data_IF_159438239769
#
_entry.id   IF_159438239769
#
_cell.length_a   1.000
_cell.length_b   1.000
_cell.length_c   1.000
_cell.angle_alpha   90.00
_cell.angle_beta   90.00
_cell.angle_gamma   90.00
#
_symmetry.space_group_name_H-M   'P 1'
#
loop_
_entity.id
_entity.type
_entity.pdbx_description
1 polymer ?
#
# COMPACT_ATOMS: atom_id res chain seq x y z
N UNK A 1 1.42 -6.68 -23.56
CA UNK A 1 0.57 -5.89 -22.78
C UNK A 1 -0.94 -6.45 -22.60
N UNK A 2 -1.50 -6.83 -23.76
CA UNK A 2 -2.85 -7.45 -24.17
C UNK A 2 -3.15 -9.08 -23.36
N UNK A 3 -2.00 -9.53 -22.98
CA UNK A 3 -1.79 -10.88 -22.24
C UNK A 3 -1.89 -10.33 -20.78
N UNK A 4 -1.47 -9.75 -20.38
CA UNK A 4 -1.22 -9.09 -19.15
C UNK A 4 -2.52 -8.93 -18.60
N UNK A 5 -3.57 -7.56 -19.42
CA UNK A 5 -4.67 -7.50 -19.26
C UNK A 5 -6.09 -8.72 -19.09
N UNK A 6 -5.55 -9.53 -19.88
CA UNK A 6 -6.88 -10.32 -20.09
C UNK A 6 -6.40 -11.61 -18.95
N UNK A 7 -5.27 -11.87 -18.48
CA UNK A 7 -4.72 -12.58 -17.48
C UNK A 7 -5.08 -12.29 -15.70
N UNK A 8 -5.15 -10.29 -16.07
CA UNK A 8 -5.72 -9.93 -14.85
C UNK A 8 -7.59 -9.80 -14.75
N UNK A 9 -7.62 -9.55 -15.75
CA UNK A 9 -8.94 -9.76 -15.63
C UNK A 9 -9.73 -11.18 -15.18
N UNK A 10 -9.24 -11.81 -15.71
CA UNK A 10 -9.83 -13.35 -16.09
C UNK A 10 -9.52 -13.48 -14.64
N UNK A 11 -8.55 -13.78 -13.97
CA UNK A 11 -7.76 -13.82 -12.76
C UNK A 11 -8.79 -13.30 -11.36
N UNK A 12 -8.95 -12.03 -11.90
CA UNK A 12 -10.13 -11.37 -10.38
C UNK A 12 -11.57 -11.86 -11.06
N UNK A 13 -12.31 -12.33 -11.87
CA UNK A 13 -13.32 -13.09 -12.09
C UNK A 13 -13.29 -14.32 -11.23
N UNK A 14 -12.14 -14.94 -11.50
CA UNK A 14 -11.95 -16.20 -10.76
C UNK A 14 -11.88 -16.33 -9.85
N UNK A 15 -11.17 -15.11 -9.26
CA UNK A 15 -10.82 -14.98 -7.40
C UNK A 15 -12.59 -14.67 -6.76
N UNK A 16 -13.12 -13.37 -7.59
CA UNK A 16 -14.67 -13.02 -7.44
C UNK A 16 -15.56 -14.14 -7.05
N UNK A 17 -15.57 -15.08 -8.13
CA UNK A 17 -16.47 -15.78 -8.27
C UNK A 17 -16.13 -17.29 -7.16
N UNK A 18 -14.69 -17.68 -6.80
CA UNK A 18 -14.17 -18.54 -5.76
C UNK A 18 -14.75 -17.85 -4.45
N UNK A 19 -14.67 -16.75 -4.25
CA UNK A 19 -14.98 -15.87 -2.84
C UNK A 19 -16.79 -15.79 -3.10
N UNK A 20 -17.44 -15.83 -3.85
CA UNK A 20 -19.00 -15.86 -3.84
C UNK A 20 -18.83 -17.70 -3.48
N UNK A 21 -19.30 -18.58 -3.89
CA UNK A 21 -19.24 -19.72 -4.27
C UNK A 21 -18.48 -20.58 -2.96
N UNK A 22 -17.27 -19.92 -2.32
CA UNK A 22 -16.93 -20.93 -1.39
C UNK A 22 -17.69 -19.59 0.35
N UNK A 23 -18.28 -18.83 0.20
CA UNK A 23 -19.13 -18.49 0.74
C UNK A 23 -20.81 -19.09 0.96
N UNK A 24 -21.17 -19.09 -0.29
CA UNK A 24 -22.51 -20.08 -0.50
C UNK A 24 -22.02 -21.24 0.31
N UNK A 25 -21.17 -22.18 0.03
CA UNK A 25 -20.79 -23.40 -0.22
C UNK A 25 -20.60 -23.85 1.43
N UNK A 26 -19.42 -23.18 2.51
CA UNK A 26 -19.01 -23.29 3.91
C UNK A 26 -19.32 -22.15 4.57
N UNK A 27 -19.49 -22.35 5.82
CA UNK A 27 -19.21 -21.38 6.69
C UNK A 27 -18.20 -20.37 6.89
N UNK A 28 -18.15 -19.17 7.19
CA UNK A 28 -17.24 -18.68 7.54
C UNK A 28 -16.36 -19.00 8.94
N UNK A 29 -15.21 -18.34 7.89
CA UNK A 29 -14.07 -19.29 8.88
C UNK A 29 -14.08 -18.53 10.45
N UNK A 30 -14.73 -17.02 10.24
CA UNK A 30 -15.07 -16.31 11.56
C UNK A 30 -16.21 -15.59 12.13
N UNK A 31 -16.54 -15.23 12.84
CA UNK A 31 -18.53 -14.66 12.92
C UNK A 31 -18.23 -12.93 12.40
N UNK A 32 -17.32 -12.72 12.29
CA UNK A 32 -16.91 -10.76 12.02
C UNK A 32 -17.78 -10.23 10.97
N UNK A 33 -18.13 -10.96 9.69
CA UNK A 33 -18.93 -10.15 8.88
C UNK A 33 -20.68 -10.17 9.34
N UNK A 34 -20.94 -11.60 10.24
CA UNK A 34 -22.24 -11.47 11.11
C UNK A 34 -22.53 -10.34 11.72
N UNK A 35 -21.41 -10.31 12.74
CA UNK A 35 -21.03 -9.17 13.82
C UNK A 35 -21.31 -7.98 13.13
N UNK A 36 -20.68 -7.66 11.63
CA UNK A 36 -20.98 -6.28 11.13
C UNK A 36 -22.73 -6.09 10.96
N UNK A 37 -23.34 -7.35 10.33
CA UNK A 37 -24.47 -7.14 9.87
C UNK A 37 -25.14 -6.76 11.39
N UNK A 38 -25.14 -7.51 12.27
CA UNK A 38 -25.77 -6.89 13.12
C UNK A 38 -25.81 -5.49 14.22
N UNK A 39 -24.56 -4.78 13.27
CA UNK A 39 -24.80 -3.55 13.41
C UNK A 39 -25.25 -2.55 12.61
N UNK A 40 -25.77 -3.11 11.44
CA UNK A 40 -26.58 -2.17 10.36
C UNK A 40 -27.62 -2.01 10.49
N UNK A 41 -28.11 -0.55 10.39
CA UNK A 41 -29.73 -0.34 10.47
C UNK A 41 -30.48 -1.21 9.45
N UNK A 42 -31.48 -1.46 9.70
CA UNK A 42 -32.45 -2.47 8.78
C UNK A 42 -33.28 -1.33 7.68
N UNK A 43 -32.40 -1.89 6.00
CA UNK A 43 -32.37 -1.02 4.99
C UNK A 43 -33.23 -1.88 3.90
N UNK A 44 -33.71 -1.05 2.50
CA UNK A 44 -33.85 -1.56 1.51
C UNK A 44 -32.67 -2.29 0.79
N UNK A 45 -31.70 -1.94 0.96
CA UNK A 45 -30.23 -2.89 0.47
C UNK A 45 -29.85 -4.02 1.49
N UNK A 46 -30.63 -4.60 2.05
CA UNK A 46 -30.21 -5.65 3.67
C UNK A 46 -30.44 -7.04 2.77
N UNK A 47 -31.50 -7.25 2.07
CA UNK A 47 -32.00 -8.40 1.48
C UNK A 47 -30.41 -8.96 0.68
N UNK A 48 -29.88 -7.79 -0.60
CA UNK A 48 -28.49 -8.09 -0.64
C UNK A 48 -27.14 -8.16 -0.17
N UNK A 49 -26.98 -7.96 1.35
CA UNK A 49 -25.66 -7.71 2.08
C UNK A 49 -25.51 -9.38 2.35
N UNK A 50 -26.10 -9.92 2.68
CA UNK A 50 -25.71 -11.80 2.75
C UNK A 50 -25.26 -12.51 1.47
N UNK A 51 -25.74 -12.25 0.52
CA UNK A 51 -25.72 -12.60 -0.88
C UNK A 51 -24.91 -12.05 -1.52
N UNK A 52 -24.44 -10.73 -1.77
CA UNK A 52 -23.15 -10.51 -2.10
C UNK A 52 -22.43 -9.65 -1.63
N UNK A 53 -22.44 -9.05 -0.73
CA UNK A 53 -21.91 -8.10 0.23
C UNK A 53 -20.51 -8.83 1.01
N UNK A 54 -21.14 -9.54 1.93
CA UNK A 54 -20.72 -10.41 2.92
C UNK A 54 -19.53 -11.07 2.63
N UNK A 55 -19.12 -11.47 1.56
CA UNK A 55 -18.16 -12.37 1.20
C UNK A 55 -16.83 -11.74 1.12
N UNK A 56 -17.04 -10.04 0.80
CA UNK A 56 -15.66 -8.90 0.93
C UNK A 56 -16.15 -7.89 2.22
N UNK A 57 -16.49 -8.60 2.85
CA UNK A 57 -16.27 -7.90 4.40
C UNK A 57 -15.32 -9.30 5.53
N UNK A 58 -14.40 -9.21 5.28
CA UNK A 58 -13.01 -9.64 5.77
C UNK A 58 -12.16 -9.40 6.26
N UNK A 59 -11.23 -9.75 7.19
CA UNK A 59 -10.52 -9.23 8.25
C UNK A 59 -10.57 -7.65 8.24
N UNK A 60 -9.48 -6.64 8.03
CA UNK A 60 -9.48 -5.47 7.73
C UNK A 60 -10.73 -4.56 7.25
N UNK A 61 -11.59 -5.22 6.29
CA UNK A 61 -12.52 -4.53 5.79
C UNK A 61 -13.49 -4.62 7.03
N UNK A 62 -14.10 -5.26 8.02
CA UNK A 62 -14.51 -4.95 9.03
C UNK A 62 -14.66 -3.63 9.79
N UNK A 63 -12.97 -3.42 9.93
CA UNK A 63 -12.57 -2.08 10.32
C UNK A 63 -12.93 -1.05 9.40
N UNK A 64 -12.69 -1.32 7.95
CA UNK A 64 -13.35 -0.07 7.37
C UNK A 64 -14.60 0.22 7.35
N UNK A 65 -15.22 -0.65 7.03
CA UNK A 65 -16.93 -0.11 7.02
C UNK A 65 -17.11 0.60 8.57
N UNK A 66 -16.82 0.21 9.34
CA UNK A 66 -17.25 0.79 10.81
C UNK A 66 -16.71 1.81 11.13
N UNK A 67 -15.86 1.87 10.34
CA UNK A 67 -15.20 3.46 10.25
C UNK A 67 -15.68 4.28 9.41
N UNK A 68 -15.99 3.69 8.66
CA UNK A 68 -16.76 4.48 7.21
C UNK A 68 -18.37 5.17 7.82
N UNK A 69 -19.02 4.52 8.41
CA UNK A 69 -19.77 4.68 9.02
C UNK A 69 -19.60 5.58 10.63
N UNK A 70 -18.95 5.39 11.05
CA UNK A 70 -19.28 5.94 12.75
C UNK A 70 -17.95 6.85 13.10
N UNK A 71 -16.88 6.74 12.06
CA UNK A 71 -15.60 7.33 12.01
C UNK A 71 -14.78 6.46 13.25
N UNK A 72 -13.16 7.24 13.32
CA UNK A 72 -12.48 6.64 14.25
C UNK A 72 -12.73 6.33 15.85
N UNK A 73 -13.89 5.46 16.23
CA UNK A 73 -14.20 5.33 17.57
C UNK A 73 -13.26 4.74 18.62
N UNK A 74 -12.58 3.84 17.96
CA UNK A 74 -11.34 2.85 18.93
C UNK A 74 -10.12 4.00 18.46
N UNK A 75 -9.14 3.45 19.61
CA UNK A 75 -7.41 3.58 19.09
C UNK A 75 -7.08 3.07 18.58
N UNK A 76 -7.45 1.90 18.42
CA UNK A 76 -6.61 0.72 17.30
C UNK A 76 -6.77 1.33 16.08
N UNK A 77 -7.83 1.72 15.61
CA UNK A 77 -8.35 2.11 14.46
C UNK A 77 -7.22 3.47 13.49
N UNK A 78 -6.51 3.83 14.71
CA UNK A 78 -5.51 4.83 14.23
C UNK A 78 -4.50 4.19 13.40
N UNK A 79 -4.45 3.16 13.32
CA UNK A 79 -3.75 1.69 12.72
C UNK A 79 -3.49 2.09 11.41
N UNK A 80 -5.20 2.49 10.35
CA UNK A 80 -5.54 2.74 9.31
C UNK A 80 -5.46 4.00 8.94
N UNK A 81 -5.17 4.15 7.54
CA UNK A 81 -5.06 5.66 7.11
C UNK A 81 -6.54 5.49 6.32
N UNK A 82 -6.96 7.35 6.47
CA UNK A 82 -8.24 7.46 6.29
C UNK A 82 -8.81 6.87 4.91
N UNK A 83 -7.59 7.00 3.40
CA UNK A 83 -8.33 6.36 1.91
C UNK A 83 -9.44 5.43 1.85
N UNK A 84 -8.88 4.28 2.59
CA UNK A 84 -10.16 3.45 2.14
C UNK A 84 -11.47 3.83 2.46
N UNK A 85 -11.53 4.17 3.85
CA UNK A 85 -12.59 4.70 4.53
C UNK A 85 -13.15 5.81 4.01
N UNK A 86 -13.04 6.57 3.09
CA UNK A 86 -13.52 7.59 2.25
C UNK A 86 -13.89 7.39 0.92
N UNK A 87 -13.03 6.52 0.41
CA UNK A 87 -13.76 5.43 -0.63
C UNK A 87 -14.65 4.66 -0.34
N UNK A 88 -15.16 4.27 0.97
CA UNK A 88 -16.62 3.72 1.60
C UNK A 88 -17.50 4.65 2.12
N UNK A 89 -17.03 6.05 2.46
CA UNK A 89 -18.19 6.65 2.59
C UNK A 89 -18.95 7.40 1.37
N UNK A 90 -17.90 7.45 -0.14
CA UNK A 90 -18.39 7.88 -1.07
C UNK A 90 -19.35 6.93 -1.75
N UNK A 91 -18.94 5.55 -1.73
CA UNK A 91 -19.80 4.79 -2.47
C UNK A 91 -20.65 4.20 -1.14
N UNK A 92 -20.75 3.86 0.18
CA UNK A 92 -22.55 4.23 0.32
C UNK A 92 -22.90 5.30 0.65
N UNK A 93 -22.22 6.57 0.07
CA UNK A 93 -23.65 7.59 0.08
C UNK A 93 -24.25 7.83 -1.28
N UNK A 94 -23.95 7.22 -2.66
CA UNK A 94 -24.69 6.77 -3.05
C UNK A 94 -26.17 6.62 -3.77
N UNK A 95 -26.72 6.18 -2.56
CA UNK A 95 -27.91 5.74 -2.49
C UNK A 95 -28.76 6.84 -1.76
N UNK A 96 -27.93 8.44 -1.33
CA UNK A 96 -28.74 9.37 -1.13
C UNK A 96 -28.88 10.55 -2.70
N UNK A 97 -28.47 9.87 -3.84
CA UNK A 97 -28.76 10.46 -4.89
C UNK A 97 -30.29 10.45 -5.25
N UNK A 98 -30.59 9.44 -4.92
CA UNK A 98 -32.33 8.85 -4.98
C UNK A 98 -32.98 9.01 -3.04
N UNK A 99 -32.89 9.63 -2.44
CA UNK A 99 -33.16 10.20 -1.24
C UNK A 99 -32.61 9.04 -0.10
N UNK A 100 -32.39 8.04 -0.56
CA UNK A 100 -31.91 6.79 0.82
C UNK A 100 -30.78 7.48 1.36
N UNK A 101 -30.84 6.72 2.79
CA UNK A 101 -29.58 7.01 3.55
C UNK A 101 -28.28 5.89 3.01
N UNK A 102 -27.59 6.51 4.13
CA UNK A 102 -26.10 5.99 3.85
C UNK A 102 -25.93 4.25 4.06
N UNK A 103 -26.01 3.74 3.13
CA UNK A 103 -25.83 1.99 2.86
C UNK A 103 -24.84 1.53 2.89
N UNK A 104 -24.39 0.58 4.04
CA UNK A 104 -23.39 -0.53 4.04
C UNK A 104 -23.11 -1.26 3.15
N UNK A 105 -24.18 -1.87 2.47
CA UNK A 105 -24.34 -2.81 1.54
C UNK A 105 -23.69 -1.72 -0.05
N UNK A 106 -23.89 -0.76 -0.46
CA UNK A 106 -23.68 -0.14 -1.24
C UNK A 106 -21.79 0.49 -1.16
N UNK A 107 -21.48 0.55 0.06
CA UNK A 107 -20.40 1.03 0.36
C UNK A 107 -19.27 -0.20 0.23
N UNK A 108 -19.57 -1.15 1.03
CA UNK A 108 -18.96 -2.62 0.37
C UNK A 108 -18.72 -3.04 -0.84
N UNK A 109 -19.81 -2.97 -1.91
CA UNK A 109 -19.59 -3.64 -3.19
C UNK A 109 -19.22 -2.85 -3.75
N UNK A 110 -19.80 -1.04 -3.82
CA UNK A 110 -18.83 -0.12 -4.64
C UNK A 110 -17.34 -0.25 -4.98
N UNK A 111 -16.99 -0.36 -3.02
CA UNK A 111 -15.68 -0.40 -2.76
C UNK A 111 -14.85 -1.76 -3.13
N UNK A 112 -15.25 -3.07 -3.55
CA UNK A 112 -15.12 -3.73 -4.34
C UNK A 112 -14.93 -3.90 -5.00
N UNK A 113 -15.80 -3.59 -6.03
CA UNK A 113 -15.72 -3.01 -7.45
C UNK A 113 -14.44 -1.78 -7.39
N UNK A 114 -14.69 -1.03 -6.90
CA UNK A 114 -13.27 -0.06 -7.21
C UNK A 114 -11.57 -0.66 -6.69
N UNK A 115 -11.77 -1.72 -5.53
CA UNK A 115 -10.54 -2.30 -5.60
C UNK A 115 -10.22 -3.37 -6.48
N UNK A 116 -10.93 -3.90 -6.69
CA UNK A 116 -10.97 -5.14 -7.82
C UNK A 116 -10.62 -4.12 -10.01
N UNK A 117 -10.80 -3.29 -9.87
CA UNK A 117 -10.77 -2.53 -10.93
C UNK A 117 -9.05 -1.82 -10.37
N UNK A 118 -9.06 -1.48 -9.92
CA UNK A 118 -7.72 -0.66 -9.24
C UNK A 118 -6.58 -2.31 -9.32
N UNK A 119 -7.48 -3.59 -8.61
CA UNK A 119 -5.72 -4.67 -9.28
C UNK A 119 -5.75 -5.09 -10.45
N UNK A 120 -6.81 -4.60 -11.27
CA UNK A 120 -6.73 -5.51 -12.68
C UNK A 120 -5.59 -4.06 -13.45
N UNK A 121 -5.40 -2.87 -13.10
CA UNK A 121 -4.64 -1.71 -13.41
C UNK A 121 -3.20 -1.54 -12.91
N UNK A 122 -3.02 -2.66 -11.77
CA UNK A 122 -1.63 -2.30 -11.33
C UNK A 122 -1.04 -3.51 -11.84
N UNK A 123 -1.23 -4.29 -12.59
CA UNK A 123 0.03 -5.13 -13.16
C UNK A 123 0.50 -4.50 -14.64
N UNK A 124 -0.55 -3.73 -14.46
CA UNK A 124 -0.73 -2.76 -16.82
C UNK A 124 0.39 -2.08 -16.15
N UNK A 125 0.68 -1.32 -14.95
CA UNK A 125 1.39 -0.42 -14.30
C UNK A 125 2.98 -0.89 -14.21
N UNK A 126 3.25 -2.06 -13.95
CA UNK A 126 4.34 -2.91 -13.11
C UNK A 126 4.71 -3.35 -15.19
N UNK A 127 3.88 -3.77 -15.49
CA UNK A 127 4.73 -4.03 -17.04
C UNK A 127 5.12 -2.86 -17.91
N UNK A 128 4.64 -1.71 -17.82
CA UNK A 128 4.71 -0.32 -18.58
C UNK A 128 6.06 -0.29 -17.99
N UNK A 129 6.32 0.11 -16.22
CA UNK A 129 7.06 0.76 -15.25
C UNK A 129 8.29 0.03 -15.97
N UNK A 130 8.68 -1.62 -16.00
CA UNK A 130 9.24 -2.59 -15.61
C UNK A 130 9.98 -2.71 -17.43
N UNK A 131 9.02 -2.52 -18.29
CA UNK A 131 9.20 -2.39 -19.62
C UNK A 131 10.45 -1.08 -20.15
N UNK A 132 9.88 0.30 -19.21
CA UNK A 132 10.68 1.02 -19.19
C UNK A 132 12.13 0.98 -18.97
N UNK A 133 12.31 0.33 -17.64
CA UNK A 133 13.33 0.07 -16.45
C UNK A 133 14.46 -0.72 -17.55
N UNK A 134 14.06 -1.84 -17.46
CA UNK A 134 14.81 -3.01 -18.16
C UNK A 134 14.99 -3.12 -19.60
N UNK A 135 13.98 -2.23 -20.40
CA UNK A 135 14.13 -2.29 -22.05
C UNK A 135 13.61 -3.88 -22.64
N UNK A 136 13.47 -4.92 -22.03
CA UNK A 136 12.87 -6.38 -22.38
C UNK A 136 11.62 -6.28 -21.47
N UNK A 137 10.82 -7.07 -22.66
CA UNK A 137 9.53 -7.28 -22.90
C UNK A 137 9.25 -8.59 -22.04
N UNK A 138 10.23 -9.41 -22.37
CA UNK A 138 10.04 -10.63 -21.55
C UNK A 138 9.95 -10.30 -19.93
N UNK A 139 10.79 -9.63 -19.54
CA UNK A 139 10.99 -9.74 -18.39
C UNK A 139 10.08 -8.95 -17.53
N UNK A 140 9.52 -7.95 -18.55
CA UNK A 140 8.38 -7.15 -18.03
C UNK A 140 6.80 -7.83 -18.03
N UNK A 141 6.74 -8.79 -19.06
CA UNK A 141 5.44 -9.48 -18.75
C UNK A 141 5.50 -10.59 -17.85
N UNK A 142 6.64 -11.69 -17.71
CA UNK A 142 6.53 -12.18 -16.80
C UNK A 142 6.36 -11.33 -15.67
N UNK A 143 7.12 -10.57 -14.74
CA UNK A 143 6.88 -10.34 -13.51
C UNK A 143 5.42 -9.51 -13.52
N UNK A 144 4.49 -9.24 -14.96
CA UNK A 144 3.43 -8.70 -14.25
C UNK A 144 2.35 -9.64 -14.57
N UNK A 145 2.78 -10.89 -14.94
CA UNK A 145 2.27 -12.46 -15.10
C UNK A 145 1.93 -12.57 -13.51
N UNK A 146 3.40 -12.88 -12.88
CA UNK A 146 3.78 -13.64 -11.71
C UNK A 146 2.89 -12.64 -10.43
N UNK A 147 2.92 -11.43 -10.68
CA UNK A 147 2.37 -10.31 -9.94
C UNK A 147 0.65 -10.69 -10.50
N UNK A 148 -0.17 -10.96 -10.65
CA UNK A 148 -1.07 -11.45 -11.26
C UNK A 148 -1.74 -12.48 -9.81
N UNK A 149 -0.43 -13.95 -10.41
CA UNK A 149 -0.69 -14.84 -9.56
C UNK A 149 -0.49 -14.73 -8.12
N UNK A 150 0.18 -13.85 -7.56
CA UNK A 150 0.59 -14.08 -6.24
C UNK A 150 -0.20 -14.31 -5.36
N UNK A 151 0.08 -15.22 -4.05
CA UNK A 151 -0.48 -15.90 -3.01
C UNK A 151 -1.93 -14.70 -2.72
N UNK A 152 -0.96 -13.45 -2.16
CA UNK A 152 -1.95 -12.44 -1.61
C UNK A 152 -3.32 -11.89 -2.29
N UNK A 153 -3.13 -12.80 -3.42
CA UNK A 153 -4.39 -11.44 -4.50
C UNK A 153 -5.88 -11.78 -4.34
N UNK A 154 -5.77 -13.42 -3.67
CA UNK A 154 -7.39 -13.95 -3.87
C UNK A 154 -8.31 -13.51 -3.35
N UNK A 155 -7.99 -13.43 -2.08
CA UNK A 155 -9.17 -12.53 -1.20
C UNK A 155 -8.91 -11.12 -0.54
N UNK A 156 -7.76 -10.39 -0.18
CA UNK A 156 -7.33 -9.60 0.25
C UNK A 156 -7.40 -8.41 -1.22
N UNK A 157 -7.60 -8.46 -2.18
CA UNK A 157 -7.36 -7.82 -3.18
C UNK A 157 -8.61 -7.67 -3.85
N UNK A 158 -9.81 -8.90 -3.89
CA UNK A 158 -11.45 -8.65 -3.96
C UNK A 158 -12.06 -7.97 -3.14
N UNK A 159 -11.72 -7.55 -1.88
CA UNK A 159 -12.19 -6.91 -0.89
C UNK A 159 -11.98 -5.47 -0.88
N UNK A 160 -12.91 -4.53 -0.34
CA UNK A 160 -12.77 -3.15 -0.24
C UNK A 160 -11.04 -3.27 0.77
N UNK A 161 -10.20 -3.25 0.37
CA UNK A 161 -9.09 -3.15 0.99
C UNK A 161 -7.93 -1.98 0.48
N UNK A 162 -7.20 -0.86 1.47
CA UNK A 162 -6.30 0.10 0.47
C UNK A 162 -5.28 -0.23 -0.11
N UNK A 163 -4.90 -1.53 -0.28
CA UNK A 163 -3.71 -2.38 -1.07
C UNK A 163 -3.53 -2.18 -2.43
N UNK A 164 -4.83 -2.63 -3.40
CA UNK A 164 -5.22 -2.11 -4.46
C UNK A 164 -4.65 -0.61 -5.09
N UNK A 165 -5.45 0.16 -4.23
CA UNK A 165 -5.40 1.18 -4.45
C UNK A 165 -3.82 2.63 -4.33
N UNK A 166 -3.62 1.79 -3.30
CA UNK A 166 -1.74 2.08 -3.10
C UNK A 166 -0.89 1.71 -3.90
N UNK A 167 -1.32 -0.03 -4.64
CA UNK A 167 -0.41 -0.56 -5.85
C UNK A 167 -0.31 0.86 -6.92
N UNK A 168 -1.46 1.00 -7.70
CA UNK A 168 -1.83 1.69 -8.66
C UNK A 168 -1.12 3.41 -8.57
N UNK A 169 -1.55 4.10 -7.20
CA UNK A 169 -0.93 5.14 -7.67
C UNK A 169 0.94 5.09 -6.80
N UNK A 170 0.89 4.30 -6.49
CA UNK A 170 2.42 4.24 -5.75
C UNK A 170 3.66 3.69 -7.53
N UNK A 171 2.99 2.84 -7.92
CA UNK A 171 3.22 2.14 -9.61
C UNK A 171 3.16 3.40 -10.59
N UNK A 172 2.29 4.34 -10.32
CA UNK A 172 2.01 4.88 -11.35
C UNK A 172 3.06 6.09 -11.21
N UNK A 173 2.96 6.58 -10.08
CA UNK A 173 4.24 7.87 -9.07
C UNK A 173 5.68 7.56 -9.46
N UNK A 174 5.90 6.20 -9.84
CA UNK A 174 7.25 5.60 -10.13
C UNK A 174 7.31 5.63 -11.59
N UNK A 175 6.44 5.53 -12.25
CA UNK A 175 6.24 5.48 -13.70
C UNK A 175 6.56 7.06 -14.20
N UNK A 176 5.91 7.90 -13.55
CA UNK A 176 6.02 9.75 -14.21
C UNK A 176 7.90 9.62 -13.70
N UNK A 177 8.12 9.24 -12.32
CA UNK A 177 9.77 9.37 -12.20
C UNK A 177 11.09 9.22 -12.91
N UNK A 178 10.12 8.26 -14.51
CA UNK A 178 11.21 7.79 -15.28
C UNK A 178 11.24 8.58 -16.13
N UNK A 179 10.42 9.77 -16.47
CA UNK A 179 10.67 11.03 -17.05
C UNK A 179 11.67 12.17 -16.23
N UNK A 180 12.47 12.53 -16.89
CA UNK A 180 13.04 13.85 -15.63
C UNK A 180 12.77 15.27 -15.59
N UNK A 181 12.05 15.40 -16.75
CA UNK A 181 11.08 16.79 -16.14
C UNK A 181 10.20 17.18 -14.67
N UNK A 182 10.58 18.18 -14.55
CA UNK A 182 10.12 18.68 -12.66
C UNK A 182 8.72 18.13 -12.61
N UNK A 183 8.21 18.84 -13.71
CA UNK A 183 6.42 18.31 -13.44
C UNK A 183 6.07 17.06 -13.23
N UNK A 184 6.59 16.18 -13.95
CA UNK A 184 6.82 14.38 -13.66
C UNK A 184 7.18 13.96 -11.96
N UNK A 185 8.04 15.36 -11.51
CA UNK A 185 7.93 14.83 -10.28
C UNK A 185 6.97 15.13 -9.69
N UNK A 186 6.15 16.21 -9.83
CA UNK A 186 5.23 16.79 -8.76
C UNK A 186 4.39 15.62 -8.82
N UNK A 187 3.80 15.31 -10.42
CA UNK A 187 2.93 14.44 -10.50
C UNK A 187 3.05 13.37 -9.58
N UNK A 188 4.23 12.74 -9.72
CA UNK A 188 4.82 11.83 -8.55
C UNK A 188 4.54 11.98 -6.78
N UNK A 189 4.67 12.90 -6.71
CA UNK A 189 4.62 13.61 -5.35
C UNK A 189 3.18 12.82 -4.96
N UNK A 190 1.79 13.64 -6.10
CA UNK A 190 0.67 13.89 -5.67
C UNK A 190 -0.27 12.30 -5.85
N UNK A 191 0.70 10.94 -6.89
CA UNK A 191 0.15 10.05 -6.44
C UNK A 191 0.86 9.28 -5.43
N UNK A 192 2.05 9.94 -5.39
CA UNK A 192 2.84 9.34 -3.51
C UNK A 192 1.83 9.70 -2.08
N UNK A 193 1.35 10.92 -2.28
CA UNK A 193 0.58 11.41 -1.27
C UNK A 193 -0.66 10.78 -1.21
N UNK A 194 -1.84 10.46 -2.49
CA UNK A 194 -2.44 9.74 -2.88
C UNK A 194 -2.59 8.51 -1.74
N UNK A 195 -1.00 7.35 -2.82
CA UNK A 195 -0.90 6.44 -2.06
C UNK A 195 -0.41 5.85 -0.40
N UNK A 196 0.14 7.29 0.16
CA UNK A 196 0.32 7.38 1.75
C UNK A 196 -1.18 7.65 2.56
N UNK A 197 -2.28 8.30 1.77
CA UNK A 197 -3.30 8.54 2.26
C UNK A 197 -4.08 7.12 2.05
N UNK A 198 -3.99 6.03 1.54
CA UNK A 198 -4.10 4.75 1.61
C UNK A 198 -3.46 3.84 2.45
N UNK A 199 -2.40 3.99 2.80
CA UNK A 199 -1.54 3.29 3.78
C UNK A 199 -0.50 4.05 4.21
N UNK A 200 0.46 3.50 5.60
CA UNK A 200 1.00 4.28 5.93
C UNK A 200 2.78 3.84 5.90
N UNK A 201 2.76 2.92 5.11
CA UNK A 201 4.18 2.74 4.01
C UNK A 201 4.21 3.39 3.35
N UNK A 202 3.17 4.46 2.39
CA UNK A 202 3.76 5.04 1.75
C UNK A 202 4.74 6.78 2.02
N UNK A 203 4.68 6.73 3.31
CA UNK A 203 5.52 7.34 4.16
C UNK A 203 7.19 6.99 3.32
N UNK A 204 7.40 5.21 3.08
CA UNK A 204 8.13 5.52 2.34
C UNK A 204 8.82 6.06 0.83
N UNK A 205 7.69 6.25 0.00
CA UNK A 205 8.09 6.22 -1.31
C UNK A 205 8.39 8.05 -1.24
N UNK A 206 8.62 8.82 -0.28
CA UNK A 206 9.49 10.21 -0.25
C UNK A 206 10.66 9.78 -0.90
N UNK A 207 11.74 8.30 -0.16
CA UNK A 207 13.08 8.36 -1.01
C UNK A 207 13.04 8.79 -2.11
N UNK A 208 12.54 8.14 -3.25
CA UNK A 208 12.37 8.18 -4.71
C UNK A 208 12.21 9.75 -5.25
N UNK A 209 11.73 10.59 -4.31
CA UNK A 209 11.77 12.00 -4.70
C UNK A 209 13.05 12.34 -4.41
N UNK A 210 13.32 12.02 -3.28
CA UNK A 210 14.36 13.04 -2.72
C UNK A 210 15.29 12.06 -3.96
N UNK A 211 15.65 11.13 -4.21
CA UNK A 211 16.63 10.83 -4.97
C UNK A 211 16.78 11.08 -6.49
N UNK A 212 15.35 11.22 -7.27
CA UNK A 212 15.35 12.59 -8.10
C UNK A 212 15.55 13.66 -8.54
N UNK A 213 15.17 14.28 -6.70
CA UNK A 213 15.67 15.97 -6.79
C UNK A 213 16.57 16.00 -5.74
N UNK A 214 17.45 15.16 -5.50
CA UNK A 214 18.86 15.56 -4.91
C UNK A 214 19.70 14.89 -5.18
N UNK A 215 19.81 13.71 -5.41
CA UNK A 215 21.07 12.34 -5.59
C UNK A 215 21.56 12.39 -7.35
N UNK A 216 19.85 11.91 -7.57
CA UNK A 216 20.57 11.97 -9.24
C UNK A 216 20.96 13.07 -10.07
N UNK A 217 20.69 14.01 -9.96
CA UNK A 217 21.46 15.04 -10.81
C UNK A 217 22.50 15.79 -10.23
N UNK A 218 23.03 15.00 -9.07
CA UNK A 218 24.26 15.58 -8.30
C UNK A 218 25.32 14.27 -9.23
N UNK A 219 24.28 13.48 -9.34
CA UNK A 219 25.73 11.99 -9.77
C UNK A 219 25.87 12.13 -11.50
N UNK A 220 23.98 12.84 -11.88
CA UNK A 220 24.81 12.71 -13.34
C UNK A 220 24.99 13.91 -13.84
N UNK A 221 26.01 15.02 -13.02
CA UNK A 221 26.18 16.46 -13.44
C UNK A 221 25.86 16.93 -13.88
N UNK A 222 24.67 17.32 -13.76
CA UNK A 222 23.39 18.32 -14.35
C UNK A 222 24.04 19.67 -14.21
N UNK A 223 24.52 19.94 -15.34
CA UNK A 223 24.98 21.64 -15.24
C UNK A 223 24.40 22.81 -15.04
N UNK A 224 22.60 22.52 -14.88
CA UNK A 224 22.38 24.18 -14.34
C UNK A 224 21.19 23.61 -13.22
N UNK A 225 20.55 24.78 -12.65
CA UNK A 225 19.68 24.70 -11.69
C UNK A 225 19.89 23.33 -10.48
N UNK A 226 20.57 22.58 -10.23
CA UNK A 226 20.98 22.13 -9.23
C UNK A 226 20.17 22.10 -7.69
N UNK A 227 20.16 24.00 -7.38
CA UNK A 227 19.96 24.03 -5.88
C UNK A 227 18.12 24.01 -6.34
N UNK A 228 17.36 24.13 -7.67
CA UNK A 228 16.01 24.24 -7.78
C UNK A 228 15.28 22.85 -7.69
N UNK A 229 16.39 21.75 -8.48
CA UNK A 229 15.94 20.47 -8.26
C UNK A 229 16.05 19.93 -7.19
N UNK A 230 16.55 20.44 -6.29
CA UNK A 230 16.99 19.72 -4.39
C UNK A 230 15.51 20.45 -3.97
N UNK A 231 15.44 21.52 -3.81
CA UNK A 231 14.73 22.46 -3.69
C UNK A 231 13.16 21.31 -3.79
N UNK A 232 13.39 21.65 -4.98
CA UNK A 232 11.91 20.17 -5.83
C UNK A 232 11.99 18.96 -5.13
N UNK A 233 12.88 18.14 -4.45
CA UNK A 233 13.18 17.45 -4.49
C UNK A 233 12.67 16.97 -2.41
N UNK A 234 13.19 18.11 -2.01
CA UNK A 234 12.54 17.87 -0.67
C UNK A 234 11.13 18.28 -0.79
N UNK A 235 10.49 19.37 -1.10
CA UNK A 235 9.21 20.01 -1.06
C UNK A 235 8.17 18.76 -1.91
N UNK A 236 8.84 18.12 -2.76
CA UNK A 236 7.63 16.57 -3.11
C UNK A 236 7.66 15.81 -2.27
N UNK A 237 8.95 15.47 -1.33
CA UNK A 237 8.92 14.36 -0.60
C UNK A 237 8.30 14.98 0.52
N UNK A 238 8.12 16.33 1.28
CA UNK A 238 6.68 16.69 2.25
C UNK A 238 5.94 16.50 1.59
N UNK A 239 5.13 16.95 0.53
CA UNK A 239 4.19 16.85 -0.11
C UNK A 239 3.69 15.28 0.08
N UNK A 240 4.51 14.15 -0.02
CA UNK A 240 3.98 13.04 -0.55
C UNK A 240 4.02 12.21 0.92
N UNK A 241 4.56 12.78 2.36
CA UNK A 241 4.18 12.45 3.54
C UNK A 241 3.29 12.93 4.65
N UNK A 242 2.81 14.33 3.45
CA UNK A 242 1.52 14.92 4.38
C UNK A 242 0.52 14.49 4.93
N UNK A 243 -0.38 13.55 4.25
CA UNK A 243 -0.95 12.86 4.73
C UNK A 243 -1.17 12.07 5.77
N UNK A 244 -0.02 11.57 6.16
CA UNK A 244 0.37 10.78 7.54
C UNK A 244 0.46 11.88 8.28
N UNK A 245 1.16 12.77 8.03
CA UNK A 245 1.29 13.84 9.22
C UNK A 245 0.17 14.53 9.25
N UNK A 246 -1.06 14.30 8.85
CA UNK A 246 -2.20 15.23 8.72
C UNK A 246 -3.21 13.94 9.68
N UNK A 247 -2.84 13.06 9.65
CA UNK A 247 -3.63 11.60 10.20
C UNK A 247 -3.14 11.89 11.78
N UNK A 248 -1.35 11.78 11.93
CA UNK A 248 -1.33 11.94 13.24
C UNK A 248 -1.71 13.33 13.63
N UNK A 249 -1.31 14.38 13.37
CA UNK A 249 -1.99 15.98 13.82
C UNK A 249 -3.56 16.01 14.43
N UNK A 250 -4.49 15.32 13.23
CA UNK A 250 -5.90 14.98 13.60
C UNK A 250 -6.04 14.43 15.02
N UNK A 251 -5.18 12.67 15.39
CA UNK A 251 -5.13 12.25 16.20
C UNK A 251 -5.30 13.28 17.50
N UNK A 252 -3.75 13.72 17.36
CA UNK A 252 -3.15 14.63 17.98
C UNK A 252 -4.28 15.36 19.36
N UNK A 253 -4.91 16.16 18.08
CA UNK A 253 -5.72 17.28 18.45
C UNK A 253 -6.93 16.82 18.85
N UNK A 254 -7.38 15.40 19.02
CA UNK A 254 -8.84 15.06 19.57
C UNK A 254 -8.38 14.25 20.55
N UNK A 255 -7.44 13.67 20.55
CA UNK A 255 -6.61 12.92 22.08
C UNK A 255 -6.23 13.07 22.66
N UNK A 256 -5.15 14.24 22.68
CA UNK A 256 -4.79 15.04 23.89
C UNK A 256 -5.33 16.18 24.15
N UNK A 257 -5.05 16.20 26.03
CA UNK A 257 -4.08 15.20 26.62
C UNK A 257 -4.84 14.28 26.94
N UNK A 258 -4.23 13.01 27.65
CA UNK A 258 -4.33 11.86 28.43
C UNK A 258 -4.26 10.35 27.78
N UNK A 259 -3.46 10.59 26.84
CA UNK A 259 -2.71 9.37 26.18
C UNK A 259 -1.35 9.39 26.79
N UNK A 260 -0.37 7.80 26.77
CA UNK A 260 1.02 8.04 27.06
C UNK A 260 1.40 8.68 25.79
N UNK A 261 0.92 8.64 24.37
CA UNK A 261 1.83 8.71 23.25
C UNK A 261 1.91 10.54 23.06
N UNK A 262 0.82 10.67 24.21
CA UNK A 262 1.17 12.68 23.78
C UNK A 262 2.00 13.28 24.54
N UNK A 263 2.44 12.47 25.67
CA UNK A 263 3.79 13.35 26.32
C UNK A 263 4.87 12.44 26.18
N UNK A 264 4.93 11.41 25.15
CA UNK A 264 5.67 11.12 24.38
C UNK A 264 7.33 12.11 23.51
N UNK A 265 8.09 12.36 23.16
CA UNK A 265 9.12 13.63 23.13
C UNK A 265 8.68 13.90 21.18
N UNK A 266 8.17 12.55 20.76
CA UNK A 266 7.53 12.79 19.14
C UNK A 266 6.06 11.95 19.47
N UNK A 267 4.94 12.85 19.52
CA UNK A 267 3.61 12.44 19.52
C UNK A 267 3.12 11.32 18.57
N UNK A 268 3.43 10.10 17.98
CA UNK A 268 3.07 9.24 17.48
C UNK A 268 2.17 8.63 17.30
N UNK A 269 0.53 9.11 17.49
CA UNK A 269 -0.79 7.95 17.75
C UNK A 269 -0.11 6.25 16.75
N UNK A 270 0.01 6.67 15.82
CA UNK A 270 0.19 5.35 14.83
C UNK A 270 1.68 4.37 15.59
N UNK A 271 2.99 4.75 16.17
CA UNK A 271 3.97 3.71 16.50
C UNK A 271 3.73 3.22 17.82
N UNK A 272 2.31 4.63 18.83
CA UNK A 272 1.71 3.54 19.72
C UNK A 272 0.81 2.72 19.45
N UNK A 273 0.10 2.52 18.71
CA UNK A 273 -0.77 1.64 18.35
C UNK A 273 -0.32 0.45 17.79
N UNK A 274 0.94 0.45 16.81
CA UNK A 274 1.35 -0.57 16.05
C UNK A 274 2.19 -1.02 17.67
N UNK A 275 2.77 -0.89 18.49
CA UNK A 275 3.26 -1.22 19.54
C UNK A 275 1.91 -2.19 20.63
N UNK A 276 1.33 -0.87 20.95
CA UNK A 276 0.24 -1.36 21.88
C UNK A 276 -0.63 -2.68 21.66
N UNK A 277 -1.59 -2.10 20.20
CA UNK A 277 -2.21 -2.77 20.16
C UNK A 277 -2.35 -4.11 19.20
N UNK A 278 -0.62 -3.87 18.32
CA UNK A 278 -0.30 -5.34 17.93
C UNK A 278 0.34 -5.83 17.77
N UNK A 279 1.36 -5.54 18.16
CA UNK A 279 2.83 -5.91 19.73
C UNK A 279 3.51 -6.26 18.38
N UNK A 280 3.92 -4.88 17.45
CA UNK A 280 4.94 -4.44 16.11
C UNK A 280 6.01 -3.42 16.97
N UNK A 281 7.15 -4.06 17.28
CA UNK A 281 8.34 -3.73 17.59
C UNK A 281 9.74 -4.44 17.18
N UNK A 282 11.04 -3.91 17.65
CA UNK A 282 12.40 -4.39 16.97
C UNK A 282 12.24 -5.88 17.57
N UNK A 283 12.29 -6.77 16.93
CA UNK A 283 12.79 -8.17 17.15
C UNK A 283 11.15 -8.56 17.52
N UNK A 284 10.56 -7.99 17.95
CA UNK A 284 9.35 -8.59 18.80
C UNK A 284 8.60 -10.20 18.48
N UNK A 285 8.39 -10.26 17.03
CA UNK A 285 8.11 -11.23 16.47
C UNK A 285 9.36 -12.43 16.24
N UNK A 286 10.32 -12.13 16.49
CA UNK A 286 11.24 -12.94 16.73
C UNK A 286 11.01 -14.16 18.23
N UNK A 287 9.84 -15.08 17.78
CA UNK A 287 9.90 -15.76 18.81
C UNK A 287 9.83 -17.36 18.03
N UNK A 288 9.79 -18.62 18.28
CA UNK A 288 10.22 -19.70 18.34
C UNK A 288 8.74 -20.08 17.80
N UNK A 289 7.72 -20.11 18.32
CA UNK A 289 6.32 -20.41 17.97
C UNK A 289 5.91 -19.74 16.46
N UNK A 290 7.10 -18.58 16.08
CA UNK A 290 6.39 -17.85 14.59
C UNK A 290 7.36 -18.88 13.94
N UNK A 291 8.06 -19.62 13.71
CA UNK A 291 9.31 -19.85 12.61
C UNK A 291 8.45 -20.57 11.54
N UNK A 292 7.21 -20.98 11.68
CA UNK A 292 6.41 -21.63 10.57
C UNK A 292 6.34 -20.13 9.68
N UNK A 293 6.01 -19.19 10.39
CA UNK A 293 5.43 -18.05 9.49
C UNK A 293 6.37 -17.26 8.90
N UNK A 294 7.85 -17.47 9.22
CA UNK A 294 9.11 -16.91 8.85
C UNK A 294 9.47 -17.80 7.61
N UNK A 295 9.44 -19.20 8.02
CA UNK A 295 9.57 -20.54 6.62
C UNK A 295 8.27 -19.98 5.19
N UNK A 296 7.00 -19.64 5.52
CA UNK A 296 5.79 -18.86 5.09
C UNK A 296 6.18 -18.02 4.02
N UNK A 297 7.24 -16.87 4.79
CA UNK A 297 7.74 -15.67 4.57
C UNK A 297 8.95 -15.83 3.36
N UNK A 298 9.84 -17.03 3.92
CA UNK A 298 11.34 -17.13 3.07
C UNK A 298 10.96 -16.49 1.41
N UNK A 299 10.37 -17.33 0.98
CA UNK A 299 10.91 -16.98 -0.49
C UNK A 299 10.26 -15.78 -1.00
N UNK A 300 9.52 -15.26 -0.94
CA UNK A 300 9.35 -13.78 -0.73
C UNK A 300 10.50 -12.86 -0.32
N UNK A 301 11.35 -12.92 1.14
CA UNK A 301 11.92 -12.65 1.13
C UNK A 301 13.77 -12.90 0.45
N UNK A 302 13.88 -14.15 0.23
CA UNK A 302 14.94 -14.11 -0.61
C UNK A 302 15.06 -13.53 -1.69
N UNK A 303 14.06 -13.56 -2.32
CA UNK A 303 13.57 -12.68 -3.94
C UNK A 303 13.93 -11.38 -3.41
N UNK A 304 13.84 -10.79 -2.38
CA UNK A 304 13.72 -9.20 -2.49
C UNK A 304 15.10 -9.72 -1.93
N UNK A 305 15.57 -9.89 -1.48
CA UNK A 305 17.31 -9.91 -0.68
C UNK A 305 18.07 -10.58 -2.17
N UNK A 306 17.66 -10.81 -2.72
CA UNK A 306 18.49 -10.94 -4.04
C UNK A 306 18.05 -9.81 -5.05
N UNK A 307 17.26 -9.03 -5.12
CA UNK A 307 16.81 -7.95 -5.56
C UNK A 307 18.18 -6.99 -5.22
N UNK A 308 18.03 -6.62 -3.53
CA UNK A 308 19.46 -6.01 -3.56
C UNK A 308 20.64 -6.37 -3.79
N UNK A 309 20.72 -7.12 -4.69
CA UNK A 309 22.25 -7.60 -4.83
C UNK A 309 23.26 -6.09 -5.43
N UNK A 310 23.06 -5.17 -6.14
CA UNK A 310 23.35 -4.35 -6.40
C UNK A 310 24.17 -3.10 -5.17
N UNK A 311 23.29 -3.17 -4.01
CA UNK A 311 23.94 -2.35 -2.87
C UNK A 311 25.17 -3.31 -2.21
N UNK A 312 25.22 -4.70 -2.50
CA UNK A 312 25.87 -5.30 -2.16
C UNK A 312 28.08 -4.78 -2.85
N UNK A 313 27.65 -4.83 -4.29
CA UNK A 313 28.54 -4.69 -5.30
C UNK A 313 28.72 -3.27 -5.27
N UNK A 314 28.20 -2.13 -4.69
CA UNK A 314 28.32 -0.78 -4.54
C UNK A 314 29.50 -0.82 -3.38
N UNK A 315 29.78 0.88 -3.27
CA UNK A 315 31.32 1.07 -2.37
C UNK A 315 30.16 2.20 -1.32
N UNK A 316 30.23 1.62 -0.02
CA UNK A 316 29.60 2.33 0.97
C UNK A 316 28.89 4.24 0.73
N UNK A 317 30.38 5.00 0.19
CA UNK A 317 30.51 6.18 -0.79
C UNK A 317 29.14 6.37 -1.36
N UNK A 318 28.86 5.58 -2.06
CA UNK A 318 27.48 5.79 -2.87
C UNK A 318 26.61 5.74 -2.30
N UNK A 319 26.14 5.09 -1.21
CA UNK A 319 25.17 5.60 -0.14
C UNK A 319 25.58 6.59 0.49
N UNK A 320 26.75 6.49 1.39
CA UNK A 320 26.58 7.84 2.35
C UNK A 320 27.20 9.06 2.12
N UNK A 321 27.77 9.45 0.61
CA UNK A 321 28.25 10.20 -0.12
C UNK A 321 27.92 10.56 -1.66
N UNK A 322 27.02 10.42 -2.11
CA UNK A 322 27.12 9.67 -3.66
C UNK A 322 27.68 11.29 -4.51
N UNK A 323 27.76 12.22 -4.20
CA UNK A 323 28.51 13.37 -4.21
C UNK A 323 30.03 13.21 -4.75
N UNK A 324 30.68 12.23 -3.87
CA UNK A 324 32.06 11.19 -3.91
C UNK A 324 32.12 10.18 -4.59
N UNK A 325 31.08 9.72 -5.21
CA UNK A 325 30.99 8.26 -6.38
C UNK A 325 31.67 8.82 -7.80
N UNK A 326 32.58 7.95 -7.93
CA UNK A 326 32.93 8.27 -9.24
C UNK A 326 32.16 7.19 -10.74
N UNK A 327 31.27 6.23 -10.16
CA UNK A 327 30.52 6.10 -11.43
C UNK A 327 28.97 6.17 -10.55
N UNK A 328 27.55 6.74 -11.73
CA UNK A 328 26.81 6.53 -11.27
C UNK A 328 25.96 5.69 -11.14
N UNK A 329 25.48 5.41 -10.16
CA UNK A 329 24.44 3.65 -10.32
C UNK A 329 23.45 4.35 -11.23
N UNK A 330 23.13 2.97 -11.78
CA UNK A 330 21.33 3.10 -12.56
C UNK A 330 20.34 3.45 -11.87
N UNK A 331 19.32 3.56 -12.41
CA UNK A 331 18.24 3.85 -12.13
C UNK A 331 17.36 2.38 -11.07
N UNK A 332 17.92 1.92 -11.16
CA UNK A 332 17.50 0.38 -10.38
C UNK A 332 18.03 0.31 -9.17
N UNK A 333 19.27 1.62 -8.83
CA UNK A 333 19.70 1.49 -6.62
C UNK A 333 18.93 1.70 -6.47
N UNK A 334 17.55 2.81 -6.80
CA UNK A 334 17.14 3.64 -5.57
C UNK A 334 15.74 2.53 -5.42
N UNK A 335 15.65 1.34 -6.66
CA UNK A 335 14.83 0.50 -5.73
C UNK A 335 15.33 -0.48 -5.11
N UNK A 336 16.83 -0.77 -5.77
CA UNK A 336 16.93 -1.47 -4.56
C UNK A 336 17.41 -1.01 -3.16
N UNK A 337 17.90 0.32 -3.14
CA UNK A 337 17.84 0.74 -1.60
C UNK A 337 16.24 0.58 -0.68
N UNK A 338 15.18 0.95 -1.63
CA UNK A 338 13.76 1.00 -1.20
C UNK A 338 13.02 -0.22 -0.86
N UNK A 339 13.99 -1.66 -1.31
CA UNK A 339 13.60 -3.03 -1.16
C UNK A 339 14.25 -3.07 0.00
N UNK A 340 15.73 -2.79 0.50
CA UNK A 340 16.32 -3.07 1.24
C UNK A 340 15.66 -2.52 2.71
N UNK A 341 15.60 -1.40 2.62
CA UNK A 341 14.74 -0.43 3.45
C UNK A 341 13.85 -1.25 4.17
N UNK A 342 12.90 -1.77 2.92
CA UNK A 342 11.73 -2.95 3.44
C UNK A 342 11.59 -3.82 3.78
N UNK A 343 12.47 -4.60 3.43
CA UNK A 343 13.16 -5.98 3.98
C UNK A 343 13.25 -5.92 5.45
N UNK A 344 14.58 -4.65 5.92
CA UNK A 344 14.54 -4.74 7.05
C UNK A 344 13.32 -4.21 7.70
N UNK A 345 12.59 -3.38 7.82
CA UNK A 345 11.45 -3.09 8.22
C UNK A 345 10.72 -4.48 8.73
N UNK A 346 10.52 -5.46 7.39
CA UNK A 346 9.70 -6.34 7.71
C UNK A 346 10.12 -7.59 8.95
N UNK A 347 11.73 -7.79 8.72
CA UNK A 347 12.25 -8.74 9.57
C UNK A 347 12.27 -8.02 10.44
N UNK A 348 12.32 -6.91 10.84
CA UNK A 348 13.17 -6.37 12.21
C UNK A 348 11.68 -5.77 13.00
N UNK A 349 11.21 -5.03 11.96
CA UNK A 349 9.75 -4.20 13.57
C UNK A 349 8.18 -4.53 12.28
N UNK A 350 8.43 -5.48 12.22
CA UNK A 350 7.03 -6.15 12.02
C UNK A 350 7.14 -7.64 11.89
N UNK A 351 5.79 -8.24 11.91
CA UNK A 351 5.01 -9.52 11.49
C UNK A 351 5.51 -10.19 10.06
N UNK A 352 6.62 -10.88 10.11
CA UNK A 352 6.78 -11.45 8.70
C UNK A 352 5.77 -11.67 7.97
N UNK A 353 4.75 -12.54 8.38
CA UNK A 353 3.40 -12.70 7.43
C UNK A 353 3.12 -11.42 6.23
N UNK A 354 3.22 -10.31 6.97
CA UNK A 354 3.13 -9.16 5.72
C UNK A 354 4.28 -9.26 4.48
N UNK A 355 5.23 -9.51 4.64
CA UNK A 355 6.03 -9.49 3.19
C UNK A 355 5.03 -10.62 2.24
N UNK A 356 4.23 -11.56 2.64
CA UNK A 356 3.54 -12.03 1.39
C UNK A 356 2.38 -11.49 1.23
N UNK A 357 1.80 -9.77 1.19
CA UNK A 357 1.55 -8.87 0.71
C UNK A 357 2.55 -8.45 -0.21
N UNK A 358 3.80 -8.25 0.14
CA UNK A 358 4.77 -7.57 -0.73
C UNK A 358 4.87 -8.11 -2.47
N UNK A 359 4.46 -9.96 -2.68
CA UNK A 359 4.72 -9.95 -3.90
C UNK A 359 3.62 -9.94 -4.40
N UNK A 360 2.55 -9.23 -3.91
CA UNK A 360 1.31 -8.32 -4.48
C UNK A 360 1.73 -7.29 -5.66
N UNK A 361 1.03 -7.08 -6.64
CA UNK A 361 1.51 -5.36 -6.98
C UNK A 361 1.39 -4.50 -6.12
N UNK A 362 0.67 -4.58 -5.07
CA UNK A 362 0.93 -3.79 -3.42
C UNK A 362 1.91 -3.68 -2.44
N UNK A 363 2.34 -4.24 -2.52
CA UNK A 363 3.58 -4.04 -1.65
C UNK A 363 5.33 -3.77 -2.38
N UNK A 364 5.21 -3.36 -3.36
CA UNK A 364 6.31 -2.90 -3.85
C UNK A 364 7.26 -3.18 -3.06
N UNK A 365 8.17 -4.89 -3.56
CA UNK A 365 9.64 -4.86 -4.31
C UNK A 365 9.71 -4.87 -5.74
N UNK A 366 10.45 -4.31 -6.18
CA UNK A 366 10.81 -4.40 -7.94
C UNK A 366 11.76 -5.20 -7.80
#
# INVERSE_FOLDING_TARGET
MTRVLLASVLWRIVCVCLLLVSTHAQPAFDTSGELVRLTLPPGAWDAYWDAWAAPFVRWDTVYFVAMAQHGYVYEQMLAFQPGIVHVLRVMGSVPRLWGAPWSPTCAVLGGAIAANLASILAPLLLYRLLRTLTRSDVVAERAALLSVLAPASGTSLSAPTPEPFYSVLALAGLLLLTHTHTAYQWGAAVCFALATWFRANGVLLCGFLVWHGLYKPVLESWPTRRGSHAISGIASALVSVSPFVAQQWWAYTRLCPGRPWCEARLPLAYAFVQLAYWDVGFLRYWTVAQVPNFVLAMPVLAVAAYACRPLVSSSVLVVLAPWRARQAPGDVYVYACHTFLLVCILLLASHVQIALRMATPGGIAV
#
